data_IF_184854746570
#
_entry.id   IF_184854746570
#
_cell.length_a   1.000
_cell.length_b   1.000
_cell.length_c   1.000
_cell.angle_alpha   90.00
_cell.angle_beta   90.00
_cell.angle_gamma   90.00
#
_symmetry.space_group_name_H-M   'P 1'
#
loop_
_entity.id
_entity.type
_entity.pdbx_description
1 polymer ?
#
# COMPACT_ATOMS: atom_id res chain seq x y z
N UNK A 1 -2.48 17.65 23.56
CA UNK A 1 -1.93 16.25 22.97
C UNK A 1 -3.01 15.40 22.30
N UNK A 2 -2.25 15.86 21.05
CA UNK A 2 -3.20 15.39 19.95
C UNK A 2 -2.67 13.96 19.51
N UNK A 3 -3.26 12.73 19.87
CA UNK A 3 -2.20 12.21 18.60
C UNK A 3 -3.75 10.64 18.56
N UNK A 4 -4.46 11.46 17.50
CA UNK A 4 -5.54 11.13 17.22
C UNK A 4 -5.11 10.30 16.04
N UNK A 5 -4.57 9.10 16.12
CA UNK A 5 -4.38 8.05 15.15
C UNK A 5 -5.82 7.02 15.01
N UNK A 6 -5.94 7.69 13.78
CA UNK A 6 -7.38 6.84 13.61
C UNK A 6 -7.07 6.26 12.31
N UNK A 7 -5.97 5.11 12.32
CA UNK A 7 -5.51 4.20 11.24
C UNK A 7 -6.28 3.17 11.68
N UNK A 8 -7.06 2.36 10.82
CA UNK A 8 -6.97 0.77 11.24
C UNK A 8 -5.83 0.05 11.89
N UNK A 9 -6.02 -0.65 12.55
CA UNK A 9 -4.98 -1.52 13.76
C UNK A 9 -3.84 -2.44 13.03
N UNK A 10 -3.47 -2.10 11.96
CA UNK A 10 -2.12 -2.61 11.32
C UNK A 10 -0.86 -2.28 12.35
N UNK A 11 -0.12 -3.31 12.32
CA UNK A 11 0.87 -3.35 13.36
C UNK A 11 2.26 -3.33 12.12
N UNK A 12 2.93 -2.04 12.55
CA UNK A 12 4.01 -1.39 11.28
C UNK A 12 4.91 -2.59 10.98
N UNK A 13 5.80 -2.21 10.03
CA UNK A 13 6.99 -3.49 9.46
C UNK A 13 7.84 -2.75 10.39
N UNK A 14 8.56 -3.90 11.24
CA UNK A 14 9.60 -4.37 12.13
C UNK A 14 10.77 -3.57 11.55
N UNK A 15 11.29 -4.39 10.48
CA UNK A 15 12.53 -4.12 9.64
C UNK A 15 12.16 -3.01 7.99
N UNK A 16 11.86 -2.15 8.20
CA UNK A 16 11.34 -0.79 6.72
C UNK A 16 12.31 -1.29 6.11
N UNK A 17 12.30 -1.61 4.97
CA UNK A 17 13.59 -0.61 3.78
C UNK A 17 12.56 -0.12 2.27
N UNK A 18 12.87 0.80 1.84
CA UNK A 18 11.99 1.13 1.18
C UNK A 18 13.20 1.95 -0.43
N UNK A 19 12.32 1.96 -1.06
CA UNK A 19 12.73 2.64 -2.27
C UNK A 19 11.79 3.43 -3.37
N UNK A 20 12.49 3.85 -4.41
CA UNK A 20 11.48 4.81 -4.80
C UNK A 20 10.95 4.22 -6.13
N UNK A 21 9.62 3.96 -6.41
CA UNK A 21 9.43 3.32 -7.42
C UNK A 21 8.70 4.71 -8.29
N UNK A 22 8.34 5.49 -8.21
CA UNK A 22 7.69 5.99 -9.22
C UNK A 22 6.77 5.73 -10.23
N UNK A 23 5.79 5.19 -10.26
CA UNK A 23 4.92 4.08 -10.66
C UNK A 23 3.34 4.57 -11.10
N UNK A 24 3.60 5.12 -12.50
CA UNK A 24 2.31 5.81 -12.61
C UNK A 24 1.17 4.92 -12.64
N UNK A 25 -0.34 5.42 -11.87
CA UNK A 25 -1.19 4.60 -11.73
C UNK A 25 -2.56 5.22 -12.89
N UNK A 26 -3.70 4.87 -13.03
CA UNK A 26 -5.00 5.33 -13.44
C UNK A 26 -5.77 5.36 -12.36
N UNK A 27 -6.53 6.82 -12.35
CA UNK A 27 -6.98 7.28 -11.57
C UNK A 27 -8.01 5.98 -10.78
N UNK A 28 -8.76 5.12 -11.69
CA UNK A 28 -9.44 4.15 -11.80
C UNK A 28 -8.87 3.23 -10.21
N UNK A 29 -7.24 2.88 -10.63
CA UNK A 29 -6.47 2.38 -9.38
C UNK A 29 -6.46 2.96 -8.42
N UNK A 30 -6.32 4.11 -8.38
CA UNK A 30 -6.17 5.35 -7.12
C UNK A 30 -7.49 5.05 -6.31
N UNK A 31 -8.55 5.22 -6.91
CA UNK A 31 -9.61 5.07 -6.23
C UNK A 31 -9.93 3.62 -5.50
N UNK A 32 -9.42 2.35 -6.30
CA UNK A 32 -9.63 1.37 -5.70
C UNK A 32 -8.66 0.92 -4.49
N UNK A 33 -7.86 1.77 -4.59
CA UNK A 33 -6.63 1.97 -3.60
C UNK A 33 -7.28 2.43 -2.25
N UNK A 34 -7.95 3.96 -2.22
CA UNK A 34 -8.40 4.54 -0.99
C UNK A 34 -9.91 3.73 -0.94
N UNK A 35 -10.02 2.92 -1.29
CA UNK A 35 -11.29 2.17 -1.26
C UNK A 35 -10.63 1.33 0.15
N UNK A 36 -9.29 0.64 -0.04
CA UNK A 36 -8.94 -0.79 0.46
C UNK A 36 -9.57 -2.16 0.30
N UNK A 37 -9.29 -2.94 1.31
CA UNK A 37 -9.74 -3.77 1.53
C UNK A 37 -10.16 -4.85 2.90
N UNK A 38 -11.32 -5.05 3.10
CA UNK A 38 -11.40 -5.13 4.52
C UNK A 38 -11.96 -6.73 4.55
N UNK A 39 -11.19 -7.83 5.21
CA UNK A 39 -11.18 -9.42 4.93
C UNK A 39 -12.86 -9.60 5.89
N UNK A 40 -13.60 -10.53 4.60
CA UNK A 40 -14.59 -11.10 5.14
C UNK A 40 -14.84 -12.61 5.11
N UNK A 41 -13.58 -12.91 4.72
CA UNK A 41 -13.80 -14.72 5.10
C UNK A 41 -12.35 -14.79 5.43
N UNK A 42 -12.27 -16.46 6.31
CA UNK A 42 -10.80 -17.17 6.69
C UNK A 42 -10.03 -17.09 5.93
N UNK A 43 -10.13 -17.04 4.31
CA UNK A 43 -9.71 -17.47 3.15
C UNK A 43 -8.54 -16.21 2.87
N UNK A 44 -9.62 -14.71 3.43
CA UNK A 44 -8.99 -13.47 2.65
C UNK A 44 -7.72 -13.34 3.66
N UNK A 45 -6.70 -13.20 3.06
CA UNK A 45 -5.26 -13.34 3.96
C UNK A 45 -4.61 -11.61 4.16
N UNK A 46 -5.18 -11.18 3.32
CA UNK A 46 -5.34 -9.66 3.40
C UNK A 46 -6.22 -8.41 4.01
N UNK A 47 -5.44 -7.96 4.84
CA UNK A 47 -5.88 -6.49 5.06
C UNK A 47 -5.67 -5.27 4.38
N UNK A 48 -6.48 -4.72 3.86
CA UNK A 48 -5.50 -3.42 2.72
C UNK A 48 -6.54 -2.07 3.34
N UNK A 49 -5.53 -1.13 3.70
CA UNK A 49 -6.68 -0.14 4.44
C UNK A 49 -5.15 1.26 3.99
N UNK A 50 -6.14 2.61 3.98
CA UNK A 50 -5.23 3.31 3.59
C UNK A 50 -5.45 4.75 4.77
N UNK A 51 -4.65 5.09 4.93
CA UNK A 51 -4.35 6.71 5.51
C UNK A 51 -4.87 7.95 4.91
N UNK A 52 -5.44 8.66 5.75
CA UNK A 52 -5.92 9.94 5.58
C UNK A 52 -5.15 10.89 4.88
N UNK A 53 -5.19 12.01 3.64
CA UNK A 53 -4.11 12.00 2.68
C UNK A 53 -3.24 13.12 3.75
N UNK A 54 -2.15 13.23 3.43
CA UNK A 54 -1.30 13.79 4.46
C UNK A 54 -1.27 15.55 3.64
N UNK A 55 -0.39 16.58 4.12
CA UNK A 55 -0.63 17.93 3.85
C UNK A 55 -0.14 18.00 2.39
N UNK A 56 0.86 17.36 1.77
CA UNK A 56 0.73 17.10 0.37
C UNK A 56 -0.55 16.23 -0.63
N UNK A 57 -1.24 15.78 0.49
CA UNK A 57 -2.81 15.04 -0.97
C UNK A 57 -1.60 13.75 -0.59
N UNK A 58 -0.80 13.27 0.12
CA UNK A 58 -0.35 11.85 -0.14
C UNK A 58 -0.70 10.77 0.53
N UNK A 59 -1.43 9.80 0.30
CA UNK A 59 -2.04 9.02 0.76
C UNK A 59 -1.20 7.42 1.17
N UNK A 60 -0.85 6.83 2.54
CA UNK A 60 -0.10 5.78 2.31
C UNK A 60 -1.52 4.85 2.42
N UNK A 61 -1.21 3.22 1.46
CA UNK A 61 -1.87 2.12 1.70
C UNK A 61 -0.63 1.13 2.20
N UNK A 62 -1.40 0.34 3.51
CA UNK A 62 -0.97 -0.27 4.49
C UNK A 62 -1.29 -1.96 4.15
N UNK A 63 -1.08 -3.03 3.52
CA UNK A 63 -1.28 -3.85 3.25
C UNK A 63 -0.83 -4.97 4.89
N UNK A 64 -1.34 -5.48 5.48
CA UNK A 64 -0.85 -6.05 6.42
C UNK A 64 -1.57 -7.91 6.39
N UNK A 65 -1.15 -8.87 6.96
CA UNK A 65 -1.70 -9.88 7.28
C UNK A 65 -3.21 -10.20 8.14
N UNK A 66 -4.26 -10.81 7.71
CA UNK A 66 -5.80 -10.48 8.41
C UNK A 66 -5.48 -10.71 9.62
N UNK A 67 -4.71 -12.10 10.01
CA UNK A 67 -4.72 -12.73 10.92
C UNK A 67 -3.57 -12.26 12.31
N UNK A 68 -2.84 -11.81 11.63
CA UNK A 68 -1.59 -11.39 12.94
C UNK A 68 -1.69 -9.72 12.59
N UNK A 69 -2.07 -8.48 11.84
CA UNK A 69 -2.16 -7.82 11.81
C UNK A 69 -0.84 -7.37 11.36
N UNK A 70 0.33 -7.87 10.87
CA UNK A 70 1.47 -7.48 10.53
C UNK A 70 1.64 -7.07 9.06
N UNK A 71 2.10 -5.55 9.30
CA UNK A 71 1.72 -5.34 7.93
C UNK A 71 3.64 -5.96 7.09
N UNK A 72 3.07 -5.90 5.84
CA UNK A 72 3.83 -6.68 5.25
C UNK A 72 4.68 -5.47 4.22
N UNK A 73 3.82 -4.97 3.70
CA UNK A 73 4.47 -3.71 2.74
C UNK A 73 2.98 -2.61 2.77
N UNK A 74 4.28 -1.25 2.30
CA UNK A 74 3.51 0.02 2.57
C UNK A 74 3.56 0.91 1.29
N UNK A 75 2.45 1.37 0.35
CA UNK A 75 2.47 2.14 -0.65
C UNK A 75 2.34 3.38 -0.56
N UNK A 76 3.09 4.59 -0.37
CA UNK A 76 3.12 5.89 -0.06
C UNK A 76 2.49 6.44 -1.92
N UNK A 77 1.36 6.75 -1.96
CA UNK A 77 0.56 7.13 -3.36
C UNK A 77 0.59 8.40 -3.35
N UNK A 78 1.21 8.66 -4.09
CA UNK A 78 0.61 10.35 -4.65
C UNK A 78 -0.41 11.14 -5.40
N UNK A 79 -1.06 11.60 -5.00
CA UNK A 79 -2.80 11.97 -5.22
C UNK A 79 -2.34 12.08 -6.83
N UNK A 80 -1.37 12.72 -7.13
CA UNK A 80 -0.62 13.75 -8.59
C UNK A 80 -1.37 15.28 -8.40
N UNK A 81 -0.97 15.99 -9.20
CA UNK A 81 -0.90 17.49 -9.33
C UNK A 81 -1.82 17.84 -10.74
N UNK A 82 -1.81 18.90 -10.95
CA UNK A 82 -2.79 19.42 -12.11
C UNK A 82 -1.82 19.02 -13.64
N UNK A 83 -2.52 17.67 -14.64
CA UNK A 83 -1.68 17.70 -15.90
C UNK A 83 -0.71 16.46 -15.19
N UNK A 84 -0.74 15.81 -14.24
CA UNK A 84 -0.07 15.01 -13.66
C UNK A 84 -0.90 13.86 -12.84
N UNK A 85 -1.35 13.03 -13.70
CA UNK A 85 -1.89 11.45 -12.96
C UNK A 85 -1.11 10.80 -11.64
N UNK A 86 -2.07 10.26 -10.75
CA UNK A 86 -1.97 9.60 -9.82
C UNK A 86 -0.58 8.58 -9.71
N UNK A 87 0.29 8.46 -8.69
CA UNK A 87 1.20 7.20 -8.70
C UNK A 87 1.58 6.70 -8.03
N UNK A 88 2.39 5.99 -7.90
CA UNK A 88 3.48 5.08 -6.29
C UNK A 88 4.42 5.49 -6.68
N UNK A 89 5.02 6.61 -5.79
CA UNK A 89 6.21 7.21 -4.91
C UNK A 89 7.05 6.07 -4.06
N UNK A 90 6.68 5.56 -3.45
CA UNK A 90 7.86 4.90 -2.35
C UNK A 90 6.99 3.55 -2.57
N UNK A 91 7.94 2.45 -2.53
CA UNK A 91 7.31 1.37 -1.68
C UNK A 91 8.31 1.05 -0.51
N UNK A 92 7.68 0.22 0.62
CA UNK A 92 8.38 -0.09 1.64
C UNK A 92 7.78 -1.14 2.30
N UNK A 93 8.74 -2.20 2.31
CA UNK A 93 8.52 -3.50 2.52
C UNK A 93 9.25 -3.99 3.90
N UNK A 94 9.12 -5.18 4.71
CA UNK A 94 9.51 -5.77 5.73
C UNK A 94 10.75 -6.59 5.18
N UNK A 95 11.61 -6.13 5.83
CA UNK A 95 13.64 -6.85 5.22
C UNK A 95 13.62 -7.90 6.31
N UNK A 96 14.03 -8.94 5.27
CA UNK A 96 14.27 -10.33 5.94
C UNK A 96 15.43 -11.16 4.80
N UNK A 97 16.35 -11.17 5.22
CA UNK A 97 17.64 -12.02 4.95
C UNK A 97 17.69 -12.51 3.46
N UNK A 98 15.96 -12.91 3.11
CA UNK A 98 15.97 -13.28 1.71
C UNK A 98 15.39 -12.48 0.47
N UNK A 99 14.48 -11.42 0.96
CA UNK A 99 13.96 -10.59 0.13
C UNK A 99 14.33 -9.52 -0.67
N UNK A 100 14.20 -9.07 -1.55
CA UNK A 100 14.89 -8.96 -3.13
C UNK A 100 13.44 -7.47 -3.12
N UNK A 101 13.99 -6.40 -3.89
CA UNK A 101 13.20 -5.82 -4.49
C UNK A 101 12.37 -6.01 -5.34
N UNK A 102 12.55 -6.71 -5.91
CA UNK A 102 11.63 -7.60 -6.93
C UNK A 102 10.74 -8.32 -6.72
N UNK A 103 10.98 -8.96 -5.38
CA UNK A 103 9.83 -9.67 -4.71
C UNK A 103 8.65 -8.85 -4.27
N UNK A 104 9.30 -7.76 -3.43
CA UNK A 104 8.53 -6.97 -2.95
C UNK A 104 7.63 -6.02 -3.92
N UNK A 105 8.20 -5.60 -5.27
CA UNK A 105 7.44 -4.90 -5.78
C UNK A 105 6.42 -6.30 -6.86
N UNK A 106 6.88 -7.18 -7.03
CA UNK A 106 6.19 -8.75 -7.36
C UNK A 106 4.64 -8.85 -6.08
N UNK A 107 5.10 -8.67 -4.63
CA UNK A 107 4.02 -8.86 -4.14
C UNK A 107 3.40 -7.93 -3.93
N UNK A 108 3.86 -6.66 -3.92
CA UNK A 108 2.91 -5.09 -4.07
C UNK A 108 1.99 -5.13 -5.12
N UNK A 109 2.43 -5.28 -6.35
CA UNK A 109 1.49 -5.50 -7.81
C UNK A 109 0.46 -6.61 -7.56
N UNK A 110 0.82 -8.27 -7.13
CA UNK A 110 -0.32 -8.92 -6.74
C UNK A 110 -1.03 -8.35 -5.67
N UNK A 111 -1.03 -7.81 -4.72
CA UNK A 111 -2.19 -7.18 -3.57
C UNK A 111 -2.76 -6.24 -4.20
N UNK A 112 -2.15 -5.29 -4.87
CA UNK A 112 -2.77 -3.92 -5.92
C UNK A 112 -4.07 -4.67 -7.16
N UNK A 113 -3.25 -6.05 -7.61
CA UNK A 113 -3.98 -6.78 -8.41
C UNK A 113 -5.09 -7.23 -7.93
N UNK A 114 -5.08 -8.31 -7.24
CA UNK A 114 -5.62 -9.50 -6.83
C UNK A 114 -6.99 -8.90 -5.79
N UNK A 115 -6.47 -8.17 -4.95
CA UNK A 115 -6.96 -7.99 -3.49
C UNK A 115 -7.86 -6.89 -3.56
N UNK A 116 -7.26 -5.75 -4.23
CA UNK A 116 -7.80 -4.35 -4.86
C UNK A 116 -8.22 -4.10 -5.71
N UNK A 117 -8.05 -5.18 -7.48
CA UNK A 117 -8.98 -5.49 -8.02
C UNK A 117 -8.62 -4.01 -9.26
N UNK A 118 -7.16 -3.45 -8.69
CA UNK A 118 -6.28 -2.55 -10.03
C UNK A 118 -5.14 -3.39 -11.04
N UNK A 119 -5.02 -2.85 -11.94
CA UNK A 119 -4.61 -2.75 -13.11
C UNK A 119 -3.02 -2.35 -13.51
N UNK A 120 -2.07 -2.77 -12.17
CA UNK A 120 -0.92 -2.63 -12.18
C UNK A 120 0.06 -3.42 -12.97
N UNK A 121 0.70 -3.17 -13.84
CA UNK A 121 2.10 -4.01 -14.32
C UNK A 121 3.43 -3.23 -13.44
N UNK A 122 4.33 -4.34 -13.76
CA UNK A 122 5.63 -3.86 -13.12
C UNK A 122 6.30 -3.20 -14.07
N UNK A 123 6.59 -2.10 -14.24
CA UNK A 123 7.58 -1.04 -15.42
C UNK A 123 8.88 -1.39 -15.16
#
# INVERSE_FOLDING_TARGET
MTTTFTGPQVKPIAHPTSTEWNLAIKDADYYNILKGFTPQQMEDRWVCVTDEPDAHGNTVLHAARSWTSEEQVSLTIESGREGVGPKIGTLTWETNEYDTEDEAKELAVNICKHILGCELEIA
#
